data_IF_452781491843
#
_entry.id   IF_452781491843
#
_cell.length_a   1.000
_cell.length_b   1.000
_cell.length_c   1.000
_cell.angle_alpha   90.00
_cell.angle_beta   90.00
_cell.angle_gamma   90.00
#
_symmetry.space_group_name_H-M   'P 1'
#
loop_
_entity.id
_entity.type
_entity.pdbx_description
1 polymer ?
#
# COMPACT_ATOMS: atom_id res chain seq x y z
N UNK A 1 31.51 35.50 39.29
CA UNK A 1 30.20 35.85 38.47
C UNK A 1 30.11 34.88 37.65
N UNK A 2 29.19 33.65 37.38
CA UNK A 2 28.98 32.48 37.05
C UNK A 2 28.60 32.86 35.13
N UNK A 3 29.40 32.15 34.77
CA UNK A 3 29.82 32.20 33.30
C UNK A 3 28.55 31.08 32.81
N UNK A 4 27.86 31.60 32.83
CA UNK A 4 26.16 30.54 32.18
C UNK A 4 26.35 30.56 31.21
N UNK A 5 27.04 29.26 30.43
CA UNK A 5 27.04 28.89 29.60
C UNK A 5 25.58 28.02 28.72
N UNK A 6 24.77 28.88 28.64
CA UNK A 6 23.49 28.86 28.23
C UNK A 6 23.55 27.59 27.16
N UNK A 7 23.57 26.41 27.46
CA UNK A 7 23.09 25.21 27.07
C UNK A 7 22.11 25.36 25.76
N UNK A 8 22.61 26.05 24.35
CA UNK A 8 21.85 25.81 23.26
C UNK A 8 21.34 24.60 23.01
N UNK A 9 20.36 23.85 23.21
CA UNK A 9 19.75 22.65 23.10
C UNK A 9 19.35 22.87 21.40
N UNK A 10 19.97 22.86 20.23
CA UNK A 10 19.64 22.97 19.30
C UNK A 10 18.26 21.37 18.96
N UNK A 11 17.49 21.99 19.41
CA UNK A 11 16.11 21.40 18.84
C UNK A 11 16.10 21.25 17.40
N UNK A 12 17.10 20.21 16.77
CA UNK A 12 16.90 20.16 15.66
C UNK A 12 15.53 19.99 15.11
N UNK A 13 14.96 20.44 14.00
CA UNK A 13 13.50 20.17 13.34
C UNK A 13 13.76 18.65 12.63
N UNK A 14 14.04 17.79 12.87
CA UNK A 14 14.03 16.78 12.81
C UNK A 14 12.44 16.57 12.77
N UNK A 15 11.65 16.11 11.92
CA UNK A 15 10.59 15.43 12.28
C UNK A 15 10.01 14.57 13.13
N UNK A 16 8.67 14.65 14.14
CA UNK A 16 8.47 13.95 14.88
C UNK A 16 8.78 12.43 14.94
N UNK A 17 8.58 11.82 15.94
CA UNK A 17 9.05 10.36 15.75
C UNK A 17 7.62 9.99 14.77
N UNK A 18 6.65 10.59 14.76
CA UNK A 18 5.72 10.31 13.89
C UNK A 18 5.42 10.71 12.77
N UNK A 19 6.25 11.82 12.36
CA UNK A 19 6.98 11.61 10.80
C UNK A 19 7.67 10.60 10.26
N UNK A 20 9.03 10.23 11.11
CA UNK A 20 9.92 9.00 10.92
C UNK A 20 8.66 7.87 10.47
N UNK A 21 7.76 7.40 11.31
CA UNK A 21 7.05 6.17 10.96
C UNK A 21 6.40 5.99 10.04
N UNK A 22 5.76 7.29 9.77
CA UNK A 22 4.97 7.95 8.60
C UNK A 22 5.18 7.78 7.05
N UNK A 23 6.26 8.39 6.93
CA UNK A 23 7.69 8.39 5.91
C UNK A 23 8.13 7.07 5.63
N UNK A 24 8.22 6.19 6.70
CA UNK A 24 8.96 4.62 6.52
C UNK A 24 7.61 3.62 6.00
N UNK A 25 6.13 4.02 6.44
CA UNK A 25 5.24 3.15 6.01
C UNK A 25 5.13 3.56 4.16
N UNK A 26 4.82 4.91 4.13
CA UNK A 26 4.76 5.20 2.93
C UNK A 26 6.08 4.48 1.97
N UNK A 27 7.34 4.35 2.33
CA UNK A 27 8.36 3.79 1.99
C UNK A 27 8.20 2.69 1.34
N UNK A 28 7.83 1.97 2.68
CA UNK A 28 7.74 0.53 2.42
C UNK A 28 6.28 0.02 1.25
N UNK A 29 5.15 1.19 1.02
CA UNK A 29 4.02 0.80 -0.09
C UNK A 29 4.71 0.81 -0.91
N UNK A 30 5.85 2.03 -1.24
CA UNK A 30 6.45 2.49 -2.31
C UNK A 30 7.26 1.08 -3.32
N UNK A 31 7.58 0.49 -1.81
CA UNK A 31 8.93 -0.30 -2.02
C UNK A 31 7.77 -1.58 -2.66
N UNK A 32 6.95 -1.88 -1.96
CA UNK A 32 5.91 -3.05 -2.57
C UNK A 32 5.38 -3.17 -4.03
N UNK A 33 4.72 -1.36 -4.47
CA UNK A 33 4.27 -1.39 -5.75
C UNK A 33 5.94 -1.82 -6.80
N UNK A 34 7.20 -1.62 -6.28
CA UNK A 34 7.68 -2.05 -7.54
C UNK A 34 8.18 -3.39 -7.32
N UNK A 35 8.35 -3.97 -6.22
CA UNK A 35 9.04 -5.30 -5.95
C UNK A 35 7.61 -6.09 -5.83
N UNK A 36 6.15 -6.07 -5.56
CA UNK A 36 5.25 -6.94 -6.11
C UNK A 36 5.12 -8.16 -7.27
N UNK A 37 5.21 -9.10 -7.05
CA UNK A 37 5.09 -10.35 -8.12
C UNK A 37 3.68 -10.47 -8.34
N UNK A 38 3.15 -9.22 -9.28
CA UNK A 38 1.94 -9.41 -9.73
C UNK A 38 1.75 -10.65 -10.39
N UNK A 39 2.71 -11.27 -10.86
CA UNK A 39 2.73 -12.83 -12.18
C UNK A 39 2.25 -13.81 -11.07
N UNK A 40 2.44 -13.79 -10.18
CA UNK A 40 2.17 -15.17 -8.93
C UNK A 40 0.32 -14.61 -8.67
N UNK A 41 -0.04 -13.54 -8.14
CA UNK A 41 -1.50 -13.85 -8.30
C UNK A 41 -2.21 -13.77 -9.58
N UNK A 42 -1.44 -13.36 -10.42
CA UNK A 42 -2.41 -14.09 -11.51
C UNK A 42 -2.73 -15.59 -11.98
N UNK A 43 -1.19 -16.31 -11.17
CA UNK A 43 -1.80 -17.35 -11.58
C UNK A 43 -2.59 -18.26 -10.29
N UNK A 44 -3.07 -17.44 -9.65
CA UNK A 44 -4.54 -17.65 -9.27
C UNK A 44 -5.87 -17.46 -9.67
N UNK A 45 -5.56 -16.51 -10.67
CA UNK A 45 -6.86 -16.18 -10.98
C UNK A 45 -7.35 -17.30 -12.23
N UNK A 46 -8.49 -17.73 -12.38
CA UNK A 46 -8.83 -18.61 -12.90
C UNK A 46 -8.98 -18.37 -14.64
N UNK A 47 -8.68 -19.54 -15.72
CA UNK A 47 -8.91 -18.49 -17.07
C UNK A 47 -10.32 -17.91 -17.53
N UNK A 48 -9.91 -16.66 -18.00
CA UNK A 48 -11.15 -15.85 -18.42
C UNK A 48 -12.22 -16.84 -19.31
N UNK A 49 -11.88 -17.50 -20.34
CA UNK A 49 -13.19 -18.91 -20.47
C UNK A 49 -13.64 -19.75 -19.89
N UNK A 50 -13.39 -19.46 -18.61
CA UNK A 50 -13.88 -20.71 -17.64
C UNK A 50 -15.16 -20.02 -16.69
N UNK A 51 -14.81 -18.57 -16.99
CA UNK A 51 -15.61 -17.46 -16.01
C UNK A 51 -17.01 -16.95 -17.01
N UNK A 52 -18.31 -17.15 -16.50
CA UNK A 52 -19.27 -16.99 -17.27
C UNK A 52 -20.41 -15.91 -17.08
N UNK A 53 -20.26 -14.37 -17.26
CA UNK A 53 -20.47 -13.36 -17.10
C UNK A 53 -20.28 -12.71 -16.56
N UNK A 54 -20.56 -11.32 -16.47
CA UNK A 54 -19.89 -10.30 -16.00
C UNK A 54 -19.78 -10.33 -14.28
N UNK A 55 -20.95 -10.83 -13.85
CA UNK A 55 -21.30 -10.61 -11.90
C UNK A 55 -20.29 -11.69 -11.63
N UNK A 56 -19.76 -12.98 -12.07
CA UNK A 56 -18.61 -14.14 -11.75
C UNK A 56 -17.17 -13.04 -12.48
N UNK A 57 -17.29 -12.61 -13.20
CA UNK A 57 -15.76 -12.18 -13.63
C UNK A 57 -15.82 -10.70 -12.48
N UNK A 58 -16.74 -9.81 -12.04
CA UNK A 58 -16.19 -8.90 -11.42
C UNK A 58 -15.85 -9.55 -9.63
N UNK A 59 -16.95 -10.43 -9.53
CA UNK A 59 -16.20 -11.44 -8.38
C UNK A 59 -14.73 -12.17 -8.55
N UNK A 60 -14.54 -11.98 -9.45
CA UNK A 60 -12.45 -12.63 -9.72
C UNK A 60 -11.73 -11.05 -9.44
N UNK A 61 -12.18 -10.36 -10.09
CA UNK A 61 -12.09 -8.58 -9.53
C UNK A 61 -11.41 -8.71 -8.47
N UNK A 62 -12.81 -8.21 -7.72
CA UNK A 62 -12.35 -7.96 -6.33
C UNK A 62 -11.75 -8.88 -5.33
N UNK A 63 -12.22 -10.39 -5.75
CA UNK A 63 -11.17 -10.88 -4.93
C UNK A 63 -10.02 -11.59 -5.64
N UNK A 64 -9.38 -10.69 -6.34
CA UNK A 64 -7.66 -10.28 -6.84
C UNK A 64 -7.08 -9.43 -6.20
N UNK A 65 -8.17 -7.99 -6.59
CA UNK A 65 -7.68 -6.85 -5.34
C UNK A 65 -7.86 -7.19 -4.22
N UNK A 66 -8.31 -7.98 -2.98
CA UNK A 66 -8.35 -8.49 -1.88
C UNK A 66 -7.38 -9.13 -1.31
N UNK A 67 -6.61 -10.16 -2.42
CA UNK A 67 -5.32 -10.84 -2.32
C UNK A 67 -4.26 -9.86 -2.49
N UNK A 68 -3.87 -9.00 -3.57
CA UNK A 68 -3.26 -7.64 -3.48
C UNK A 68 -3.17 -7.14 -2.41
N UNK A 69 -4.20 -6.50 -1.70
CA UNK A 69 -4.29 -5.64 -0.63
C UNK A 69 -3.81 -6.55 0.89
N UNK A 70 -4.25 -7.63 1.02
CA UNK A 70 -3.92 -9.17 1.95
C UNK A 70 -2.27 -8.78 2.23
N UNK A 71 -1.61 -8.99 0.52
CA UNK A 71 -0.02 -9.04 0.44
C UNK A 71 0.67 -7.54 0.88
N UNK A 72 -0.11 -6.52 0.44
CA UNK A 72 0.30 -5.21 0.99
C UNK A 72 0.55 -5.08 2.57
N UNK A 73 -0.82 -5.20 3.24
CA UNK A 73 -0.81 -5.42 4.39
C UNK A 73 0.23 -6.21 5.50
N UNK A 74 0.05 -7.63 5.21
CA UNK A 74 1.39 -8.61 5.00
C UNK A 74 2.79 -8.07 4.90
N UNK A 75 2.78 -7.04 3.83
CA UNK A 75 4.55 -6.50 3.91
C UNK A 75 4.56 -5.51 4.43
N UNK A 76 3.37 -4.83 4.69
CA UNK A 76 3.70 -3.31 5.67
C UNK A 76 3.74 -3.86 7.17
N UNK A 77 3.09 -4.88 7.62
CA UNK A 77 3.30 -5.29 9.07
C UNK A 77 4.31 -6.21 9.59
N UNK A 78 4.93 -6.82 8.35
CA UNK A 78 6.26 -7.33 8.77
C UNK A 78 7.62 -6.26 8.95
N UNK A 79 7.40 -4.91 7.54
CA UNK A 79 8.31 -4.20 7.99
C UNK A 79 8.70 -3.11 8.82
N UNK A 80 7.30 -2.90 9.23
CA UNK A 80 6.58 -1.92 10.48
C UNK A 80 5.91 -2.22 11.99
N UNK A 81 7.23 -3.67 11.94
CA UNK A 81 6.17 -3.68 13.38
C UNK A 81 5.82 -3.18 14.31
N UNK A 82 6.07 -1.74 14.32
CA UNK A 82 5.38 -0.90 15.99
C UNK A 82 3.49 -0.74 15.49
N UNK A 83 3.27 -1.09 14.65
CA UNK A 83 1.45 -1.31 14.20
C UNK A 83 0.95 -2.58 14.56
N UNK A 84 0.26 -2.77 15.19
CA UNK A 84 -0.34 -3.99 15.88
C UNK A 84 -1.51 -5.13 14.76
N UNK A 85 -1.85 -3.98 13.61
CA UNK A 85 -2.65 -4.06 12.58
C UNK A 85 -2.59 -3.40 11.19
N UNK A 86 -3.38 -3.65 10.80
CA UNK A 86 -3.04 -2.51 9.34
C UNK A 86 -4.39 -1.67 9.08
N UNK A 87 -5.50 -1.66 10.33
CA UNK A 87 -6.57 -0.94 10.66
C UNK A 87 -5.69 0.44 10.87
N UNK A 88 -4.62 0.09 11.72
CA UNK A 88 -4.07 1.09 12.26
C UNK A 88 -2.77 2.40 11.53
N UNK A 89 -2.37 1.48 10.40
CA UNK A 89 -2.21 2.06 9.36
C UNK A 89 -2.89 2.74 8.28
N UNK A 90 -3.50 1.96 8.18
CA UNK A 90 -5.12 2.92 7.57
C UNK A 90 -5.56 4.00 8.21
N UNK A 91 -5.54 4.04 9.46
CA UNK A 91 -5.84 5.05 10.04
C UNK A 91 -4.72 6.35 9.90
N UNK A 92 -3.73 6.21 10.55
CA UNK A 92 -2.43 6.85 10.03
C UNK A 92 -2.45 7.44 8.70
N UNK A 93 -2.60 6.83 7.44
CA UNK A 93 -2.69 7.02 5.76
C UNK A 93 -3.44 7.95 5.67
N UNK A 94 -5.12 7.44 5.94
CA UNK A 94 -5.93 8.83 5.58
C UNK A 94 -5.60 10.38 6.68
N UNK A 95 -4.98 9.78 7.91
CA UNK A 95 -5.18 11.50 8.50
C UNK A 95 -3.85 12.34 8.11
N UNK A 96 -3.42 11.41 6.73
CA UNK A 96 -2.14 12.35 6.59
C UNK A 96 -1.77 12.22 4.75
N UNK A 97 -3.33 11.83 4.18
CA UNK A 97 -3.61 11.76 2.97
C UNK A 97 -3.15 12.27 2.22
N UNK A 98 -3.08 14.04 2.20
CA UNK A 98 -2.31 15.34 1.75
C UNK A 98 -0.69 14.78 1.45
N UNK A 99 -0.10 14.48 2.83
CA UNK A 99 0.96 14.39 2.58
C UNK A 99 1.90 13.09 1.60
N UNK A 100 0.73 12.10 0.87
CA UNK A 100 1.12 11.48 0.17
C UNK A 100 1.27 11.42 -1.24
N UNK A 101 2.08 11.37 -2.22
CA UNK A 101 1.46 11.05 -3.35
C UNK A 101 0.86 10.35 -4.25
N UNK A 102 -0.07 10.93 -5.19
CA UNK A 102 -1.05 10.75 -5.29
C UNK A 102 -1.45 9.33 -5.96
N UNK A 103 -0.13 9.11 -6.54
CA UNK A 103 0.06 7.24 -7.37
C UNK A 103 0.05 6.11 -6.07
N UNK A 104 0.90 6.70 -4.93
CA UNK A 104 0.84 5.86 -3.78
C UNK A 104 -0.83 6.06 -3.09
N UNK A 105 -1.26 7.21 -2.89
CA UNK A 105 -2.93 7.14 -2.58
C UNK A 105 -3.91 6.29 -3.48
N UNK A 106 -3.74 6.23 -5.20
CA UNK A 106 -4.77 5.64 -5.27
C UNK A 106 -4.35 4.41 -5.57
N UNK A 107 -3.20 4.21 -5.30
CA UNK A 107 -3.25 2.78 -5.21
C UNK A 107 -3.34 1.88 -3.84
N UNK A 108 -3.24 2.40 -2.61
CA UNK A 108 -3.84 2.23 -1.37
C UNK A 108 -5.61 2.31 -1.09
N UNK A 109 -6.23 3.38 -1.81
CA UNK A 109 -7.56 3.80 -1.66
C UNK A 109 -8.44 3.25 -3.11
N UNK A 110 -7.85 2.73 -4.10
CA UNK A 110 -8.30 2.50 -5.49
C UNK A 110 -8.08 1.07 -5.69
N UNK A 111 -6.98 0.85 -5.13
CA UNK A 111 -6.11 -0.56 -5.44
C UNK A 111 -5.04 -0.56 -6.80
N UNK A 112 -4.60 -1.61 -7.36
CA UNK A 112 -3.80 -1.82 -8.33
C UNK A 112 -3.99 -1.54 -10.04
N UNK A 113 -5.35 -1.87 -9.57
CA UNK A 113 -5.91 -1.46 -11.12
C UNK A 113 -7.31 -0.91 -11.27
N UNK A 114 -8.08 -0.64 -12.19
CA UNK A 114 -9.56 -0.74 -12.37
C UNK A 114 -9.74 -1.89 -13.28
N UNK A 115 -10.92 -1.77 -13.08
CA UNK A 115 -11.82 -3.37 -13.70
C UNK A 115 -11.94 -3.61 -15.32
N UNK A 116 -11.26 -2.23 -16.43
CA UNK A 116 -10.72 -2.26 -17.84
C UNK A 116 -9.71 -2.65 -17.94
N UNK A 117 -8.58 -1.86 -16.68
CA UNK A 117 -6.95 -2.52 -16.95
C UNK A 117 -7.03 -3.68 -16.22
N UNK A 118 -7.73 -4.38 -15.72
CA UNK A 118 -7.89 -5.96 -15.32
C UNK A 118 -8.43 -6.81 -15.99
N UNK A 119 -9.41 -6.23 -16.70
CA UNK A 119 -10.08 -7.08 -18.06
C UNK A 119 -8.79 -7.45 -18.82
N UNK A 120 -8.54 -6.00 -19.50
CA UNK A 120 -7.05 -6.38 -20.63
C UNK A 120 -5.93 -7.58 -20.08
N UNK A 121 -5.70 -7.15 -18.72
CA UNK A 121 -4.61 -7.99 -18.78
C UNK A 121 -5.07 -9.45 -18.00
N UNK A 122 -6.25 -9.63 -17.63
CA UNK A 122 -7.17 -10.82 -17.74
C UNK A 122 -6.87 -11.72 -18.88
N UNK A 123 -6.84 -10.60 -19.95
CA UNK A 123 -7.54 -11.67 -21.38
C UNK A 123 -5.83 -11.84 -22.14
N UNK A 124 -5.13 -11.17 -21.46
CA UNK A 124 -3.69 -11.18 -22.04
C UNK A 124 -2.78 -12.36 -21.51
N UNK A 125 -2.79 -12.60 -19.86
CA UNK A 125 -2.29 -13.57 -18.76
C UNK A 125 -3.11 -14.78 -19.16
N UNK A 126 -4.38 -14.84 -18.60
CA UNK A 126 -5.10 -16.17 -18.40
C UNK A 126 -6.77 -15.88 -19.80
N UNK A 127 -6.49 -16.22 -21.19
CA UNK A 127 -7.57 -16.19 -21.95
C UNK A 127 -8.43 -17.19 -21.39
#
# INVERSE_FOLDING_TARGET
>A
MDTEEGEFIICGNGGSSEDAAFDAVVGVIEDFMISFDLEQVWQSVPPLHTVSGDHDQHTVYTSFLAKVDQALDAHVLAACPEYKSSEEVVTLLQKRHEDITEEVWAFVSEGCFDYEAFMEQWKAKRP
#
